data_IF_203836821778
#
_entry.id   IF_203836821778
#
_cell.length_a   1.000
_cell.length_b   1.000
_cell.length_c   1.000
_cell.angle_alpha   90.00
_cell.angle_beta   90.00
_cell.angle_gamma   90.00
#
_symmetry.space_group_name_H-M   'P 1'
#
loop_
_entity.id
_entity.type
_entity.pdbx_description
1 polymer ?
#
# COMPACT_ATOMS: atom_id res chain seq x y z
N UNK A 1 -10.36 -2.75 -8.07
CA UNK A 1 -10.05 -1.13 -7.28
C UNK A 1 -11.49 -0.37 -7.36
N UNK A 2 -11.07 0.80 -6.38
CA UNK A 2 -11.93 1.78 -5.83
C UNK A 2 -13.27 2.16 -6.78
N UNK A 3 -12.66 2.44 -7.82
CA UNK A 3 -12.98 3.08 -9.31
C UNK A 3 -14.53 1.80 -9.44
N UNK A 4 -13.99 0.76 -9.50
CA UNK A 4 -14.69 -0.14 -10.30
C UNK A 4 -14.46 -0.65 -11.54
N UNK A 5 -13.71 0.13 -12.05
CA UNK A 5 -13.36 -0.12 -13.59
C UNK A 5 -11.97 -1.18 -14.01
N UNK A 6 -11.34 -1.73 -12.58
CA UNK A 6 -10.18 -2.84 -12.88
C UNK A 6 -10.53 -3.87 -11.93
N UNK A 7 -9.90 -5.18 -12.53
CA UNK A 7 -10.31 -6.28 -11.51
C UNK A 7 -8.66 -6.86 -11.83
N UNK A 8 -7.90 -6.89 -10.58
CA UNK A 8 -7.01 -7.87 -10.28
C UNK A 8 -7.21 -9.27 -10.23
N UNK A 9 -7.19 -10.29 -11.20
CA UNK A 9 -6.61 -11.77 -11.18
C UNK A 9 -5.44 -12.13 -10.62
N UNK A 10 -4.64 -13.07 -9.51
CA UNK A 10 -3.73 -13.05 -9.37
C UNK A 10 -3.79 -14.47 -8.96
N UNK A 11 -2.57 -15.23 -9.54
CA UNK A 11 -2.37 -16.42 -9.15
C UNK A 11 -0.90 -16.35 -8.37
N UNK A 12 -0.43 -17.66 -8.64
CA UNK A 12 0.88 -17.94 -7.77
C UNK A 12 2.23 -17.04 -8.14
N UNK A 13 2.47 -16.66 -9.70
CA UNK A 13 3.35 -16.05 -10.44
C UNK A 13 3.05 -15.39 -11.34
N UNK A 14 1.82 -14.73 -11.32
CA UNK A 14 1.36 -13.91 -12.37
C UNK A 14 0.27 -12.97 -12.06
N UNK A 15 -0.11 -11.59 -12.28
CA UNK A 15 -0.75 -10.79 -12.14
C UNK A 15 -1.34 -10.26 -13.27
N UNK A 16 -2.99 -10.14 -13.25
CA UNK A 16 -3.31 -10.22 -14.64
C UNK A 16 -4.66 -8.67 -14.31
N UNK A 17 -4.40 -7.71 -14.20
CA UNK A 17 -5.48 -6.87 -14.68
C UNK A 17 -6.34 -6.75 -15.91
N UNK A 18 -7.82 -6.86 -15.46
CA UNK A 18 -8.61 -7.16 -16.33
C UNK A 18 -9.59 -5.76 -16.36
N UNK A 19 -9.52 -4.94 -17.62
CA UNK A 19 -10.60 -3.65 -17.33
C UNK A 19 -11.64 -4.28 -17.81
N UNK A 20 -12.73 -3.65 -16.38
CA UNK A 20 -14.24 -3.59 -17.29
C UNK A 20 -15.01 -3.29 -17.53
N UNK A 21 -16.14 -3.40 -18.26
CA UNK A 21 -16.59 -3.38 -19.28
C UNK A 21 -17.88 -2.23 -18.93
N UNK A 22 -17.73 -0.46 -19.39
CA UNK A 22 -18.47 0.42 -18.29
C UNK A 22 -19.75 0.83 -18.39
N UNK A 23 -20.28 -0.09 -19.68
CA UNK A 23 -21.76 0.30 -19.81
C UNK A 23 -22.46 -0.75 -21.13
N UNK A 24 -23.59 -1.48 -20.90
CA UNK A 24 -23.94 -1.68 -21.83
C UNK A 24 -24.11 -3.46 -21.92
N UNK A 25 -23.06 -4.32 -21.23
CA UNK A 25 -22.58 -5.52 -20.74
C UNK A 25 -24.10 -6.13 -20.28
N UNK A 26 -25.33 -5.58 -19.31
CA UNK A 26 -26.44 -6.16 -18.89
C UNK A 26 -27.48 -6.21 -20.14
N UNK A 27 -26.58 -5.80 -21.39
CA UNK A 27 -27.66 -6.79 -22.66
C UNK A 27 -27.15 -7.61 -23.34
N UNK A 28 -26.09 -8.04 -22.47
CA UNK A 28 -25.04 -9.42 -23.37
C UNK A 28 -25.13 -10.73 -22.67
N UNK A 29 -26.58 -10.92 -21.71
CA UNK A 29 -26.64 -11.79 -20.73
C UNK A 29 -26.38 -13.22 -21.90
N UNK A 30 -25.46 -13.99 -21.73
CA UNK A 30 -25.27 -15.50 -22.18
C UNK A 30 -23.83 -15.36 -23.03
N UNK A 31 -23.46 -14.47 -23.58
CA UNK A 31 -22.57 -14.22 -24.46
C UNK A 31 -21.40 -14.03 -23.52
N UNK A 32 -20.04 -14.59 -23.81
CA UNK A 32 -18.63 -14.32 -23.11
C UNK A 32 -18.08 -12.77 -24.00
N UNK A 33 -17.93 -11.80 -22.99
CA UNK A 33 -17.59 -10.41 -22.88
C UNK A 33 -16.50 -10.72 -23.25
N UNK A 34 -15.66 -9.40 -24.67
CA UNK A 34 -14.79 -9.61 -24.47
C UNK A 34 -13.62 -8.54 -23.74
N UNK A 35 -13.06 -9.14 -22.95
CA UNK A 35 -12.72 -7.86 -21.86
C UNK A 35 -11.22 -7.99 -22.42
N UNK A 36 -10.62 -6.90 -22.31
CA UNK A 36 -9.03 -6.83 -22.08
C UNK A 36 -8.25 -6.74 -20.97
N UNK A 37 -7.11 -7.81 -20.95
CA UNK A 37 -6.79 -7.96 -20.28
C UNK A 37 -5.16 -7.70 -20.33
N UNK A 38 -4.50 -7.40 -18.80
CA UNK A 38 -2.76 -6.70 -19.13
C UNK A 38 -2.30 -8.01 -17.41
N UNK A 39 -0.87 -8.38 -18.49
CA UNK A 39 -0.23 -9.14 -17.40
C UNK A 39 0.74 -7.83 -16.65
N UNK A 40 1.04 -8.02 -15.66
CA UNK A 40 1.85 -6.51 -14.81
C UNK A 40 3.31 -7.94 -14.52
N UNK A 41 4.25 -6.88 -14.21
CA UNK A 41 5.53 -7.41 -13.71
C UNK A 41 6.34 -8.30 -14.32
N UNK A 42 6.39 -8.78 -15.58
CA UNK A 42 6.20 -10.49 -16.16
C UNK A 42 7.60 -10.77 -16.05
N UNK A 43 8.71 -9.88 -15.51
CA UNK A 43 10.07 -10.42 -14.98
C UNK A 43 9.72 -10.41 -13.86
N UNK A 44 9.44 -9.64 -12.55
CA UNK A 44 9.28 -9.72 -11.15
C UNK A 44 8.57 -11.12 -11.42
N UNK A 45 7.38 -11.59 -11.56
CA UNK A 45 6.58 -12.48 -11.73
C UNK A 45 6.33 -13.73 -12.58
N UNK A 46 7.25 -14.60 -12.23
CA UNK A 46 7.56 -15.53 -13.17
C UNK A 46 7.76 -17.07 -12.81
N UNK A 47 7.02 -18.11 -12.90
CA UNK A 47 7.23 -19.41 -12.66
C UNK A 47 8.77 -20.11 -12.07
N UNK A 48 9.85 -19.63 -13.34
CA UNK A 48 11.35 -19.56 -12.43
C UNK A 48 12.04 -18.40 -11.86
N UNK A 49 12.84 -18.55 -10.93
CA UNK A 49 13.83 -17.41 -10.75
C UNK A 49 12.93 -17.09 -9.81
N UNK A 50 11.82 -16.53 -9.19
CA UNK A 50 11.22 -15.11 -8.64
C UNK A 50 10.42 -15.74 -7.40
N UNK A 51 10.31 -15.20 -6.52
CA UNK A 51 8.77 -15.57 -5.40
C UNK A 51 8.08 -16.08 -5.73
N UNK A 52 7.21 -16.36 -5.19
CA UNK A 52 5.31 -16.88 -5.10
C UNK A 52 5.35 -15.44 -4.66
N UNK A 53 3.74 -14.99 -5.23
CA UNK A 53 2.92 -13.65 -4.51
C UNK A 53 2.33 -14.48 -3.68
N UNK A 54 2.45 -13.67 -2.20
CA UNK A 54 1.58 -13.75 -0.95
C UNK A 54 0.44 -13.31 -0.91
N UNK A 55 0.57 -12.15 -1.36
CA UNK A 55 -1.01 -10.76 -1.43
C UNK A 55 -0.97 -9.77 -2.62
N UNK A 56 -1.95 -9.43 -3.12
CA UNK A 56 -2.38 -8.64 -3.99
C UNK A 56 -3.17 -7.68 -3.43
N UNK A 57 -2.98 -5.80 -3.48
CA UNK A 57 -3.69 -4.95 -2.90
C UNK A 57 -3.89 -3.86 -3.70
N UNK A 58 -4.63 -3.29 -3.98
CA UNK A 58 -4.96 -1.83 -4.50
C UNK A 58 -4.53 -0.74 -3.49
N UNK A 59 -4.01 -0.11 -3.95
CA UNK A 59 -3.65 1.10 -2.93
C UNK A 59 -4.77 2.17 -2.89
N UNK A 60 -5.50 2.65 -1.41
CA UNK A 60 -6.40 3.43 -1.35
C UNK A 60 -6.43 4.54 -1.97
N UNK A 61 -4.97 5.12 -1.91
CA UNK A 61 -4.66 6.69 -2.54
C UNK A 61 -4.15 6.53 -3.58
N UNK A 62 -4.01 5.83 -4.44
CA UNK A 62 -3.47 5.71 -5.74
C UNK A 62 -4.39 6.68 -6.82
N UNK A 63 -3.69 7.25 -7.71
CA UNK A 63 -4.10 8.23 -8.25
C UNK A 63 -5.22 7.71 -9.59
N UNK A 64 -6.52 7.90 -9.65
CA UNK A 64 -7.10 7.38 -10.64
C UNK A 64 -7.40 6.08 -10.08
N UNK A 65 -7.07 5.30 -9.28
CA UNK A 65 -6.90 4.29 -8.39
C UNK A 65 -6.79 2.81 -9.47
N UNK A 66 -5.19 3.16 -9.85
CA UNK A 66 -4.90 2.63 -10.97
C UNK A 66 -3.68 1.95 -10.23
N UNK A 67 -3.29 2.03 -9.24
CA UNK A 67 -1.58 1.95 -8.28
C UNK A 67 -2.08 0.59 -7.48
N UNK A 68 -1.39 -0.57 -7.54
CA UNK A 68 -1.76 -1.79 -6.38
C UNK A 68 -0.04 -2.20 -6.18
N UNK A 69 -0.38 -2.91 -5.28
CA UNK A 69 1.18 -3.68 -4.55
C UNK A 69 0.88 -4.86 -4.80
N UNK A 70 2.10 -5.50 -5.02
CA UNK A 70 2.22 -7.11 -5.01
C UNK A 70 3.33 -7.09 -3.71
N UNK A 71 2.87 -8.44 -2.95
CA UNK A 71 4.07 -8.80 -1.69
C UNK A 71 4.16 -10.02 -2.25
N UNK A 72 5.52 -10.32 -2.24
CA UNK A 72 6.00 -11.72 -2.46
C UNK A 72 5.98 -12.36 -1.39
N UNK A 73 6.21 -13.69 -0.84
CA UNK A 73 6.69 -14.51 -0.01
C UNK A 73 8.55 -14.11 0.85
N UNK A 74 9.04 -13.61 -0.27
CA UNK A 74 10.72 -13.45 -0.13
C UNK A 74 10.62 -11.92 1.29
N UNK A 75 9.06 -11.50 1.07
CA UNK A 75 9.00 -10.61 1.87
C UNK A 75 9.50 -8.71 1.02
N UNK A 76 9.27 -8.87 -0.42
CA UNK A 76 9.57 -7.89 -0.82
C UNK A 76 8.07 -7.01 -1.82
N UNK A 77 7.85 -6.13 -1.36
CA UNK A 77 6.63 -5.27 -1.69
C UNK A 77 7.16 -4.47 -2.95
N UNK A 78 6.32 -4.32 -4.20
CA UNK A 78 6.55 -3.95 -5.56
C UNK A 78 5.40 -3.12 -5.80
N UNK A 79 5.18 -1.82 -5.93
CA UNK A 79 4.09 -0.57 -6.29
C UNK A 79 4.05 -0.98 -7.62
N UNK A 80 3.00 -0.91 -8.57
CA UNK A 80 2.60 -0.90 -9.51
C UNK A 80 1.80 0.56 -10.51
N UNK A 81 1.64 1.15 -10.98
CA UNK A 81 0.78 2.05 -11.36
C UNK A 81 0.61 1.46 -13.21
N UNK A 82 -0.66 1.06 -13.51
CA UNK A 82 -1.11 0.35 -14.21
C UNK A 82 -1.07 1.31 -16.14
N UNK A 83 -1.36 2.50 -15.41
CA UNK A 83 -1.22 3.57 -16.33
C UNK A 83 -0.18 4.18 -16.84
N UNK A 84 0.80 4.05 -15.94
CA UNK A 84 2.48 4.61 -16.27
C UNK A 84 3.02 3.58 -16.82
N UNK A 85 3.47 1.86 -16.38
CA UNK A 85 4.22 0.91 -16.57
C UNK A 85 3.45 0.12 -15.92
N UNK A 86 3.47 -1.24 -16.89
CA UNK A 86 2.78 -2.00 -16.33
C UNK A 86 4.29 -3.19 -16.25
N UNK A 87 5.03 -3.21 -16.39
CA UNK A 87 6.18 -4.35 -16.31
C UNK A 87 7.10 -3.54 -15.06
N UNK A 88 7.37 -2.50 -14.97
CA UNK A 88 8.04 -2.15 -14.14
C UNK A 88 7.30 -0.97 -13.05
N UNK A 89 7.85 -1.83 -11.73
CA UNK A 89 7.32 -1.11 -10.73
C UNK A 89 7.66 -0.10 -10.42
N UNK A 90 7.03 0.90 -10.06
CA UNK A 90 6.95 2.33 -9.48
C UNK A 90 8.40 2.48 -8.30
N UNK A 91 7.80 1.02 -7.42
CA UNK A 91 8.44 1.34 -6.00
C UNK A 91 8.93 -0.26 -5.74
N UNK A 92 10.50 -0.14 -5.30
CA UNK A 92 10.76 -2.26 -4.76
C UNK A 92 11.06 -1.58 -3.47
N UNK A 93 10.39 -2.63 -2.23
CA UNK A 93 10.79 -2.19 -0.86
C UNK A 93 10.86 -3.55 -0.47
N UNK A 94 12.37 -4.00 0.11
CA UNK A 94 12.31 -5.66 0.72
C UNK A 94 12.41 -4.69 2.33
N UNK A 95 11.00 -5.58 2.97
CA UNK A 95 10.52 -5.70 4.44
C UNK A 95 11.83 -5.85 5.60
N UNK A 96 12.52 -7.51 5.03
CA UNK A 96 13.48 -7.69 5.67
C UNK A 96 15.13 -7.06 5.29
N UNK A 97 15.03 -6.25 5.12
CA UNK A 97 16.91 -5.83 4.62
C UNK A 97 17.30 -6.75 3.86
N UNK A 98 18.39 -6.45 3.01
CA UNK A 98 19.32 -7.29 2.59
C UNK A 98 19.94 -8.67 3.15
N UNK A 99 19.76 -9.42 2.72
CA UNK A 99 20.52 -10.88 3.68
C UNK A 99 22.14 -10.08 3.83
N UNK A 100 22.27 -10.29 5.10
CA UNK A 100 23.90 -10.10 4.94
C UNK A 100 24.56 -11.58 5.12
N UNK A 101 25.44 -11.68 4.05
CA UNK A 101 26.44 -12.66 3.94
C UNK A 101 26.56 -13.71 4.80
N UNK A 102 26.44 -13.01 6.06
CA UNK A 102 26.61 -14.03 7.21
C UNK A 102 25.61 -15.10 7.95
N UNK A 103 24.78 -14.96 7.10
CA UNK A 103 23.85 -16.40 7.51
C UNK A 103 24.07 -17.71 7.42
N UNK A 104 24.87 -18.41 8.53
CA UNK A 104 25.48 -19.68 8.84
C UNK A 104 24.69 -20.19 8.66
N UNK A 105 24.80 -21.72 7.69
CA UNK A 105 24.00 -22.75 7.71
C UNK A 105 23.00 -23.70 8.39
N UNK A 106 22.72 -22.84 9.51
CA UNK A 106 22.06 -23.83 10.66
C UNK A 106 20.59 -23.22 10.60
N UNK A 107 20.05 -22.50 10.03
CA UNK A 107 18.89 -22.40 10.02
C UNK A 107 17.81 -22.42 9.21
N UNK A 108 17.43 -23.41 8.73
CA UNK A 108 15.88 -24.36 7.96
C UNK A 108 14.89 -23.78 8.44
N UNK A 109 14.83 -23.74 10.00
CA UNK A 109 13.11 -23.62 10.57
C UNK A 109 13.46 -21.64 10.47
N UNK A 110 14.25 -20.86 10.24
CA UNK A 110 13.95 -19.53 10.70
C UNK A 110 13.84 -18.75 8.83
N UNK A 111 13.80 -19.89 7.97
CA UNK A 111 13.73 -19.52 6.66
C UNK A 111 12.40 -19.14 6.58
N UNK A 112 11.20 -20.63 6.88
CA UNK A 112 9.93 -20.25 7.04
C UNK A 112 9.75 -19.34 7.47
N UNK A 113 9.94 -18.49 9.02
CA UNK A 113 9.06 -17.95 9.82
C UNK A 113 9.68 -16.43 8.90
N UNK A 114 10.41 -16.32 7.92
CA UNK A 114 11.15 -14.98 6.98
C UNK A 114 9.83 -14.62 5.90
N UNK A 115 8.64 -15.98 6.05
CA UNK A 115 7.83 -15.85 4.38
C UNK A 115 6.71 -14.86 4.92
N UNK A 116 6.41 -14.06 4.00
CA UNK A 116 5.66 -13.13 4.38
C UNK A 116 4.07 -13.73 3.74
N UNK A 117 3.07 -13.61 4.41
CA UNK A 117 2.22 -13.89 3.99
C UNK A 117 0.75 -13.18 3.68
N UNK A 118 0.36 -11.51 4.42
CA UNK A 118 -0.52 -10.87 4.44
C UNK A 118 0.05 -9.31 4.35
N UNK A 119 -0.29 -8.39 4.03
CA UNK A 119 -0.63 -7.60 3.81
C UNK A 119 -1.68 -6.36 3.95
N UNK A 120 -1.62 -5.05 4.73
CA UNK A 120 -2.85 -4.28 5.06
C UNK A 120 -2.20 -2.67 4.88
N UNK A 121 -2.85 -1.87 4.71
CA UNK A 121 -2.71 -0.43 4.38
C UNK A 121 -3.68 -0.19 6.17
N UNK A 122 -2.74 1.10 6.90
CA UNK A 122 -3.58 1.78 7.45
C UNK A 122 -4.87 2.59 6.92
N UNK A 123 -5.39 2.82 7.65
CA UNK A 123 -6.72 3.18 7.61
C UNK A 123 -6.75 5.19 7.44
N UNK A 124 -7.74 5.38 6.83
CA UNK A 124 -7.66 6.92 6.59
C UNK A 124 -7.74 7.58 7.86
N UNK A 125 -7.01 8.34 8.47
CA UNK A 125 -6.79 8.90 9.85
C UNK A 125 -6.01 10.66 9.34
N UNK A 126 -6.18 11.78 10.61
CA UNK A 126 -5.29 12.06 10.46
C UNK A 126 -3.92 11.91 11.67
N UNK A 127 -3.49 10.94 10.85
CA UNK A 127 -2.29 9.92 11.72
C UNK A 127 -1.24 9.65 10.59
N UNK A 128 -0.49 9.12 10.72
CA UNK A 128 0.75 8.53 10.14
C UNK A 128 0.11 7.39 9.37
N UNK A 129 -0.71 6.81 10.46
CA UNK A 129 -1.40 5.40 9.94
C UNK A 129 -1.83 6.03 8.16
N UNK A 130 -2.07 6.59 7.51
CA UNK A 130 -2.26 7.21 6.35
C UNK A 130 -1.50 7.20 5.39
N UNK A 131 -0.41 6.51 5.77
CA UNK A 131 1.13 6.62 5.24
C UNK A 131 1.69 5.06 5.68
N UNK A 132 1.18 4.07 6.23
CA UNK A 132 1.43 3.12 6.76
C UNK A 132 1.02 2.10 5.88
N UNK A 133 2.14 1.24 5.77
CA UNK A 133 1.91 -0.41 5.13
C UNK A 133 1.98 -1.44 6.39
N UNK A 134 1.42 -2.20 6.73
CA UNK A 134 1.68 -3.73 7.73
C UNK A 134 1.61 -4.45 6.63
N UNK A 135 3.00 -5.46 7.43
CA UNK A 135 2.91 -6.62 6.61
C UNK A 135 3.41 -7.98 7.47
N UNK A 136 2.63 -8.75 7.27
CA UNK A 136 2.73 -9.87 8.40
C UNK A 136 3.32 -11.09 7.93
N UNK A 137 4.09 -11.79 8.60
CA UNK A 137 5.18 -12.31 8.42
C UNK A 137 4.34 -13.98 8.69
N UNK A 138 4.38 -15.26 8.50
CA UNK A 138 4.19 -16.57 8.67
C UNK A 138 4.15 -16.88 10.31
N UNK A 139 5.76 -16.27 10.96
CA UNK A 139 5.76 -16.14 12.33
C UNK A 139 4.59 -15.40 13.13
N UNK A 140 3.88 -14.92 12.77
CA UNK A 140 2.91 -13.55 13.09
C UNK A 140 3.58 -12.34 13.80
N UNK A 141 5.05 -11.95 13.19
CA UNK A 141 5.75 -10.89 13.11
C UNK A 141 5.25 -9.87 12.22
N UNK A 142 4.80 -9.02 12.72
CA UNK A 142 4.43 -7.40 12.08
C UNK A 142 5.12 -6.89 11.66
N UNK A 143 5.39 -6.18 10.49
CA UNK A 143 6.41 -5.14 10.13
C UNK A 143 6.14 -3.88 9.50
N UNK A 144 6.44 -2.73 10.02
CA UNK A 144 5.71 -1.59 9.40
C UNK A 144 6.64 -0.94 8.25
N UNK A 145 5.75 -0.20 7.41
CA UNK A 145 6.55 0.37 6.49
C UNK A 145 6.18 1.79 6.56
N UNK A 146 6.46 2.82 6.59
CA UNK A 146 6.14 3.79 7.15
C UNK A 146 7.36 5.40 6.77
N UNK A 147 7.56 6.17 6.36
CA UNK A 147 5.73 6.60 4.97
C UNK A 147 5.91 5.46 3.65
N UNK A 148 4.66 5.11 3.62
CA UNK A 148 4.57 4.39 2.36
C UNK A 148 2.99 4.97 1.52
N UNK A 149 3.79 5.61 0.33
CA UNK A 149 2.51 5.81 -0.09
C UNK A 149 3.24 5.73 -1.97
N UNK A 150 2.27 5.68 -2.88
CA UNK A 150 2.34 5.06 -4.18
C UNK A 150 3.19 6.53 -5.05
N UNK A 151 3.59 6.33 -5.84
CA UNK A 151 4.53 7.65 -6.83
C UNK A 151 3.39 8.37 -7.00
N UNK A 152 2.51 8.20 -7.88
CA UNK A 152 1.28 9.41 -7.71
C UNK A 152 0.29 8.66 -6.65
N UNK A 153 -0.28 9.64 -6.34
CA UNK A 153 -1.12 9.89 -5.08
C UNK A 153 -2.57 10.78 -4.70
N UNK A 154 -3.55 10.51 -4.40
CA UNK A 154 -4.81 11.01 -4.61
C UNK A 154 -4.99 11.51 -3.05
N UNK A 155 -4.98 12.22 -2.23
CA UNK A 155 -4.69 12.18 -0.72
C UNK A 155 -5.33 13.47 -0.78
N UNK A 156 -6.45 12.94 1.20
CA UNK A 156 -7.10 13.73 1.43
C UNK A 156 -6.49 15.04 1.97
N UNK A 157 -6.46 16.30 1.70
CA UNK A 157 -5.94 17.66 1.69
C UNK A 157 -5.86 17.79 3.53
N UNK A 158 -6.69 17.89 3.91
CA UNK A 158 -7.48 18.05 5.67
C UNK A 158 -6.72 17.28 6.49
N UNK A 159 -6.94 15.44 6.47
CA UNK A 159 -5.64 14.82 6.91
C UNK A 159 -4.31 15.11 6.75
N UNK A 160 -4.19 15.44 5.73
CA UNK A 160 -2.61 16.22 5.25
C UNK A 160 -2.14 17.10 6.56
N UNK A 161 -2.77 18.02 6.37
CA UNK A 161 -2.80 19.49 6.96
C UNK A 161 -2.97 19.45 8.48
N UNK A 162 -3.72 18.45 8.97
CA UNK A 162 -3.79 17.83 10.20
C UNK A 162 -2.80 17.19 10.57
N UNK A 163 -2.08 16.58 9.98
CA UNK A 163 -1.04 15.53 10.62
C UNK A 163 0.08 16.67 10.90
N UNK A 164 0.53 17.38 9.68
CA UNK A 164 1.63 18.38 9.53
C UNK A 164 1.34 19.23 10.32
N UNK A 165 0.33 19.96 10.93
CA UNK A 165 -0.13 21.01 12.19
C UNK A 165 0.25 19.84 13.35
N UNK A 166 0.20 18.80 13.51
CA UNK A 166 0.57 18.05 14.62
C UNK A 166 1.62 17.94 15.22
N UNK A 167 2.33 17.52 13.83
CA UNK A 167 4.07 17.27 13.74
C UNK A 167 5.05 18.29 14.17
N UNK A 168 4.16 19.57 13.73
CA UNK A 168 4.89 20.73 13.76
C UNK A 168 5.01 21.07 15.59
N UNK A 169 3.87 20.97 15.97
CA UNK A 169 3.76 21.07 17.22
C UNK A 169 4.97 19.88 18.42
N UNK A 170 4.97 18.70 18.08
CA UNK A 170 5.82 17.69 18.89
C UNK A 170 6.96 17.94 18.65
N UNK A 171 7.93 18.53 19.81
CA UNK A 171 9.21 18.78 20.01
C UNK A 171 10.51 17.77 19.92
N UNK A 172 10.07 16.20 19.37
CA UNK A 172 10.96 15.70 19.45
C UNK A 172 10.73 14.74 17.67
N UNK A 173 10.21 15.77 17.18
CA UNK A 173 9.99 15.27 15.66
C UNK A 173 11.86 15.01 14.93
N UNK A 174 11.14 13.86 14.40
CA UNK A 174 12.22 14.02 12.97
C UNK A 174 11.94 14.84 11.80
N UNK A 175 13.73 14.77 11.66
CA UNK A 175 13.65 15.93 10.20
C UNK A 175 13.23 15.49 9.16
N UNK A 176 13.17 14.14 8.88
CA UNK A 176 12.48 13.22 7.66
C UNK A 176 11.43 13.33 7.50
N UNK A 177 10.46 13.32 9.13
CA UNK A 177 9.13 13.44 8.83
C UNK A 177 8.32 15.14 8.39
N UNK A 178 9.33 15.91 9.30
CA UNK A 178 8.80 17.66 8.70
C UNK A 178 9.00 17.49 7.04
N UNK A 179 9.75 17.01 7.03
CA UNK A 179 10.56 17.56 5.03
C UNK A 179 9.69 16.65 4.41
N UNK A 180 9.15 15.51 4.68
CA UNK A 180 8.23 14.68 3.52
C UNK A 180 6.31 15.18 4.61
N UNK A 181 6.18 15.21 4.85
CA UNK A 181 4.65 16.51 5.19
C UNK A 181 4.75 17.72 4.92
N UNK A 182 5.86 18.95 4.98
CA UNK A 182 6.29 19.67 4.32
C UNK A 182 5.84 19.79 2.81
N UNK A 183 6.85 19.01 1.88
CA UNK A 183 6.92 18.94 0.79
C UNK A 183 5.54 18.28 0.02
N UNK A 184 4.48 17.58 0.85
CA UNK A 184 3.79 17.45 -0.07
C UNK A 184 2.36 18.51 0.66
N UNK A 185 2.21 19.38 1.46
CA UNK A 185 1.87 20.59 2.18
C UNK A 185 2.02 21.53 0.56
N UNK A 186 3.31 21.54 0.73
CA UNK A 186 3.68 22.75 -0.58
C UNK A 186 2.99 21.70 -1.65
N UNK A 187 3.32 20.92 -2.47
CA UNK A 187 2.50 20.11 -3.79
C UNK A 187 0.91 20.30 -3.49
N UNK A 188 0.03 20.09 -2.66
CA UNK A 188 -1.00 20.46 -2.54
C UNK A 188 -1.57 22.07 -2.49
N UNK A 189 -0.80 23.02 -1.85
CA UNK A 189 -0.99 24.72 -1.97
C UNK A 189 -0.54 24.59 -3.33
N UNK A 190 0.56 24.39 -4.05
CA UNK A 190 0.75 24.89 -5.38
C UNK A 190 -0.35 24.34 -6.02
N UNK A 191 -0.72 23.04 -6.13
CA UNK A 191 -2.46 22.52 -6.83
C UNK A 191 -3.40 23.29 -6.69
N UNK A 192 -3.40 23.72 -6.09
CA UNK A 192 -4.76 24.41 -5.70
C UNK A 192 -4.43 25.98 -6.02
N UNK A 193 -3.52 26.62 -6.58
CA UNK A 193 -3.36 28.03 -6.57
C UNK A 193 -3.79 28.17 -7.96
N UNK A 194 -4.38 29.52 -8.27
CA UNK A 194 -5.26 29.51 -9.85
C UNK A 194 -4.61 29.29 -10.66
N UNK A 195 -4.12 28.28 -11.67
CA UNK A 195 -3.10 28.78 -12.90
C UNK A 195 -4.13 30.13 -13.74
N UNK A 196 -3.19 31.08 -14.20
CA UNK A 196 -3.30 31.83 -15.39
C UNK A 196 -3.67 31.85 -16.34
N UNK A 197 -3.26 30.37 -16.68
CA UNK A 197 -3.36 30.22 -18.20
C UNK A 197 -4.31 28.49 -18.40
N UNK A 198 -5.44 28.48 -17.83
CA UNK A 198 -6.68 27.64 -18.08
C UNK A 198 -7.07 27.25 -19.30
N UNK A 199 -6.60 27.38 -20.43
CA UNK A 199 -7.24 26.97 -21.72
C UNK A 199 -6.91 25.32 -22.37
N UNK A 200 -6.73 24.41 -20.87
CA UNK A 200 -6.62 23.18 -21.58
C UNK A 200 -8.13 22.75 -20.95
N UNK A 201 -8.97 22.47 -21.93
CA UNK A 201 -10.29 21.47 -21.13
C UNK A 201 -9.77 20.27 -21.37
N UNK A 202 -8.81 19.86 -20.12
CA UNK A 202 -8.64 18.16 -19.54
C UNK A 202 -9.37 18.15 -18.64
N UNK A 203 -9.69 16.63 -19.56
CA UNK A 203 -11.20 15.79 -19.29
C UNK A 203 -10.19 14.99 -17.70
N UNK A 204 -9.62 15.95 -16.65
CA UNK A 204 -9.16 15.51 -15.49
C UNK A 204 -10.89 15.05 -14.82
N UNK A 205 -10.90 13.87 -14.59
CA UNK A 205 -12.15 13.23 -13.69
C UNK A 205 -12.25 13.84 -12.22
N UNK A 206 -13.24 14.59 -11.93
CA UNK A 206 -13.19 15.98 -10.98
C UNK A 206 -13.11 14.72 -9.66
N UNK A 207 -12.08 15.08 -8.82
CA UNK A 207 -11.55 14.58 -7.95
C UNK A 207 -12.72 14.72 -6.82
N UNK A 208 -12.76 13.81 -6.15
CA UNK A 208 -14.29 13.73 -4.70
C UNK A 208 -13.21 14.96 -4.11
N UNK A 209 -14.21 16.02 -3.57
CA UNK A 209 -14.52 17.31 -2.65
C UNK A 209 -13.48 16.86 -1.56
N UNK A 210 -12.16 17.76 -1.41
CA UNK A 210 -11.01 17.54 -0.19
C UNK A 210 -9.94 16.59 -0.56
N UNK A 211 -10.01 15.58 -1.97
CA UNK A 211 -8.98 14.78 -2.29
C UNK A 211 -7.51 15.72 -3.31
N UNK A 212 -6.65 15.92 -3.46
CA UNK A 212 -5.34 17.02 -4.00
C UNK A 212 -4.15 15.34 -4.64
N UNK A 213 -3.64 15.36 -5.75
CA UNK A 213 -3.29 14.71 -6.54
C UNK A 213 -1.52 15.23 -6.18
N UNK A 214 -0.73 14.46 -5.20
CA UNK A 214 0.61 14.69 -5.09
C UNK A 214 1.69 13.70 -5.39
N UNK A 215 2.74 14.05 -6.11
CA UNK A 215 3.84 13.06 -6.75
C UNK A 215 4.35 12.85 -4.93
N UNK A 216 4.79 11.37 -4.46
CA UNK A 216 6.16 10.76 -4.09
C UNK A 216 7.17 11.64 -3.30
N UNK A 217 7.40 12.25 -2.31
CA UNK A 217 8.43 13.40 -1.50
C UNK A 217 9.82 12.45 -2.40
N UNK A 218 10.56 13.80 -2.70
CA UNK A 218 12.16 13.42 -2.93
C UNK A 218 13.07 12.82 -1.55
N UNK A 219 12.45 13.64 -0.81
CA UNK A 219 12.89 13.00 0.31
C UNK A 219 12.95 11.52 1.22
N UNK A 220 12.08 10.85 0.68
CA UNK A 220 11.65 9.38 1.07
C UNK A 220 12.51 8.58 0.48
N UNK A 221 13.22 8.29 1.12
CA UNK A 221 14.63 6.77 0.88
C UNK A 221 14.06 6.23 -0.12
N UNK A 222 14.69 5.81 -1.36
CA UNK A 222 14.40 4.60 -1.97
C UNK A 222 14.03 3.51 -1.53
N UNK A 223 14.84 3.08 -0.24
CA UNK A 223 15.16 1.82 0.77
C UNK A 223 14.38 2.74 1.98
N UNK A 224 13.00 2.93 1.96
CA UNK A 224 12.54 3.04 3.47
C UNK A 224 12.36 1.41 3.94
N UNK A 225 13.42 1.52 5.34
CA UNK A 225 13.27 0.12 6.14
C UNK A 225 12.11 0.03 6.65
N UNK A 226 12.04 -1.50 6.65
CA UNK A 226 10.39 -1.55 7.69
C UNK A 226 10.96 -1.32 9.31
N UNK A 227 10.24 -1.09 9.90
CA UNK A 227 10.21 -1.17 11.28
C UNK A 227 9.51 -2.68 11.74
N UNK A 228 10.23 -2.85 12.88
CA UNK A 228 9.55 -4.86 13.17
C UNK A 228 10.86 -5.36 14.00
N UNK A 229 10.17 -6.55 14.09
CA UNK A 229 9.07 -6.79 14.52
C UNK A 229 8.48 -5.77 15.65
N UNK A 230 7.19 -5.48 15.72
CA UNK A 230 6.03 -5.00 15.83
C UNK A 230 5.82 -5.68 17.37
N UNK A 231 5.98 -4.80 18.65
CA UNK A 231 5.56 -5.74 19.71
C UNK A 231 3.88 -5.77 19.92
N UNK A 232 3.30 -6.85 19.87
CA UNK A 232 1.58 -6.99 19.58
C UNK A 232 1.74 -6.96 21.08
N UNK A 233 0.15 -5.79 21.57
CA UNK A 233 -0.39 -6.07 22.76
C UNK A 233 -1.93 -6.12 22.39
N UNK A 234 -2.67 -7.13 23.59
CA UNK A 234 -1.80 -7.84 24.37
C UNK A 234 -1.31 -8.88 23.38
N UNK A 235 -0.07 -9.44 23.64
CA UNK A 235 0.83 -10.54 23.15
C UNK A 235 -0.23 -11.67 22.56
N UNK A 236 0.40 -12.03 21.26
CA UNK A 236 -0.95 -13.53 20.74
C UNK A 236 -0.83 -14.93 22.00
N UNK A 237 -2.02 -14.80 22.12
CA UNK A 237 -2.04 -16.35 22.79
C UNK A 237 -1.72 -17.32 22.20
N UNK A 238 -0.93 -18.07 22.64
CA UNK A 238 -0.10 -19.64 22.21
C UNK A 238 -1.47 -20.43 22.31
N UNK A 239 -2.33 -20.96 20.98
CA UNK A 239 -3.76 -21.70 21.74
C UNK A 239 -3.11 -23.44 21.41
N UNK A 240 -2.40 -23.81 21.48
CA UNK A 240 -1.71 -24.80 21.45
C UNK A 240 -0.52 -25.37 21.34
N UNK A 241 0.78 -25.77 22.33
CA UNK A 241 2.06 -26.63 22.08
C UNK A 241 2.20 -27.30 20.84
N UNK A 242 1.12 -28.14 20.42
CA UNK A 242 1.25 -28.91 19.47
C UNK A 242 0.53 -28.88 17.65
N UNK A 243 0.05 -27.48 18.02
CA UNK A 243 -0.13 -27.24 16.61
C UNK A 243 0.40 -25.72 15.94
N UNK A 244 1.52 -25.81 14.87
CA UNK A 244 2.24 -24.91 14.67
C UNK A 244 1.06 -23.72 14.17
N UNK A 245 0.42 -22.61 14.69
CA UNK A 245 -0.15 -21.65 14.56
C UNK A 245 0.59 -20.64 13.67
N UNK A 246 0.24 -20.96 12.39
CA UNK A 246 0.73 -19.82 11.49
C UNK A 246 -0.22 -19.00 11.19
N UNK A 247 0.63 -17.71 11.00
CA UNK A 247 -0.48 -16.49 10.92
C UNK A 247 -0.53 -16.80 9.07
N UNK A 248 -1.90 -16.17 8.87
CA UNK A 248 -2.90 -16.10 7.57
C UNK A 248 -3.25 -14.74 6.68
N UNK A 249 -3.41 -13.80 8.08
CA UNK A 249 -3.82 -12.63 7.28
C UNK A 249 -3.51 -11.93 8.45
N UNK A 250 -3.66 -10.43 7.88
CA UNK A 250 -3.60 -8.67 8.87
C UNK A 250 -4.67 -8.25 7.93
N UNK A 251 -5.85 -7.49 9.20
CA UNK A 251 -7.17 -6.62 8.47
C UNK A 251 -6.90 -5.78 9.88
N UNK A 252 -6.88 -4.58 9.05
CA UNK A 252 -7.43 -3.59 10.56
C UNK A 252 -8.94 -2.78 10.39
N UNK A 253 -9.12 -2.74 11.68
CA UNK A 253 -10.25 -2.53 11.60
C UNK A 253 -10.61 -1.41 12.57
N UNK A 254 -11.56 -0.43 12.45
CA UNK A 254 -11.68 0.98 12.66
C UNK A 254 -12.56 0.44 14.51
N UNK A 255 -12.24 0.59 15.49
CA UNK A 255 -12.84 0.56 16.48
C UNK A 255 -13.34 1.43 16.94
N UNK A 256 -15.32 2.02 16.71
CA UNK A 256 -15.97 2.91 16.93
C UNK A 256 -15.93 2.87 18.41
N UNK A 257 -15.26 4.18 18.72
CA UNK A 257 -15.37 4.49 20.12
C UNK A 257 -17.30 4.62 20.33
N UNK A 258 -17.54 4.13 21.13
CA UNK A 258 -18.47 3.90 21.42
C UNK A 258 -18.64 5.45 22.46
N UNK A 259 -19.14 6.65 22.15
CA UNK A 259 -19.52 8.30 22.82
C UNK A 259 -20.46 7.89 23.83
N UNK A 260 -20.93 6.94 24.28
CA UNK A 260 -22.20 6.62 25.35
C UNK A 260 -22.08 6.55 26.31
N UNK A 261 -20.57 6.73 26.94
CA UNK A 261 -20.02 6.82 28.29
C UNK A 261 -19.91 8.13 29.15
N UNK A 262 -20.41 9.01 28.51
CA UNK A 262 -19.64 10.21 29.18
C UNK A 262 -20.75 11.01 29.80
N UNK A 263 -22.05 10.37 29.73
CA UNK A 263 -23.45 11.11 30.84
C UNK A 263 -23.73 9.99 32.01
N UNK A 264 -22.87 10.63 33.08
CA UNK A 264 -23.13 10.06 34.52
C UNK A 264 -22.22 11.14 35.66
#
# INVERSE_FOLDING_TARGET
NSTGKLLAVVGVYEVVIVILPRRGYMKQVGTALPVKAVRVGTYYHAPHGTSPIAQCRWHPYGAGGVSFIVLTEDAVVREYDVSHDVDEPQQTLAVLGQPTRTSSMLSAEDDDAKVAVSCTFGEESSSWLLFTLLVLMRSGDVYILCPFMPKHAALPRLHVETLAALEARNTQNSTLAMRFLGDLVRQMQEATAPSLDDTSLDLAEPLTEGYVHVVLPACVPHRTAAQGPCLMRPAPVELNEDVASMACDVIMTRIAEDQAALDV
#
